data_IF_570066490018
#
_entry.id   IF_570066490018
#
_cell.length_a   1.000
_cell.length_b   1.000
_cell.length_c   1.000
_cell.angle_alpha   90.00
_cell.angle_beta   90.00
_cell.angle_gamma   90.00
#
_symmetry.space_group_name_H-M   'P 1'
#
loop_
_entity.id
_entity.type
_entity.pdbx_description
1 polymer ?
#
# COMPACT_ATOMS: atom_id res chain seq x y z
N UNK A 1 -39.90 -42.45 -69.37
CA UNK A 1 -39.73 -41.62 -68.34
C UNK A 1 -38.43 -41.69 -67.81
N UNK A 2 -38.03 -40.56 -67.86
CA UNK A 2 -36.62 -39.81 -67.25
C UNK A 2 -35.79 -40.70 -66.16
N UNK A 3 -34.34 -40.38 -67.37
CA UNK A 3 -33.10 -41.18 -66.84
C UNK A 3 -32.72 -39.88 -65.42
N UNK A 4 -32.55 -40.43 -64.71
CA UNK A 4 -31.58 -39.02 -63.51
C UNK A 4 -30.54 -39.35 -63.81
N UNK A 5 -29.88 -38.23 -64.48
CA UNK A 5 -28.43 -38.50 -64.50
C UNK A 5 -27.69 -37.77 -62.98
N UNK A 6 -27.32 -38.51 -62.30
CA UNK A 6 -26.38 -38.20 -60.54
C UNK A 6 -25.24 -37.54 -61.48
N UNK A 7 -25.16 -36.18 -60.89
CA UNK A 7 -24.22 -35.34 -60.88
C UNK A 7 -23.01 -35.47 -59.54
N UNK A 8 -22.08 -36.19 -60.14
CA UNK A 8 -21.44 -36.34 -58.57
C UNK A 8 -20.58 -35.16 -58.28
N UNK A 9 -20.49 -34.72 -56.96
CA UNK A 9 -20.26 -33.29 -56.30
C UNK A 9 -18.55 -33.39 -56.70
N UNK A 10 -18.17 -32.48 -57.51
CA UNK A 10 -16.97 -31.85 -57.53
C UNK A 10 -16.15 -31.82 -56.14
N UNK A 11 -15.39 -32.55 -55.72
CA UNK A 11 -14.89 -32.64 -54.51
C UNK A 11 -13.42 -31.73 -55.15
N UNK A 12 -13.33 -30.34 -54.64
CA UNK A 12 -12.67 -29.77 -55.09
C UNK A 12 -11.52 -29.46 -53.75
N UNK A 13 -10.45 -30.56 -53.71
CA UNK A 13 -9.38 -30.86 -53.06
C UNK A 13 -8.69 -29.28 -52.85
N UNK A 14 -8.62 -28.70 -51.41
CA UNK A 14 -8.06 -27.41 -51.50
C UNK A 14 -6.29 -28.16 -51.31
N UNK A 15 -5.77 -26.96 -51.88
CA UNK A 15 -4.61 -27.52 -52.03
C UNK A 15 -3.82 -27.58 -50.34
N UNK A 16 -2.41 -28.56 -50.79
CA UNK A 16 -2.18 -28.48 -48.97
C UNK A 16 -1.50 -27.44 -48.72
N UNK A 17 -0.22 -26.64 -49.91
CA UNK A 17 -0.05 -25.71 -49.82
C UNK A 17 -0.61 -24.26 -48.92
N UNK A 18 -2.04 -24.19 -49.25
CA UNK A 18 -2.81 -23.54 -48.67
C UNK A 18 -3.01 -23.81 -47.05
N UNK A 19 -3.46 -24.76 -47.03
CA UNK A 19 -3.39 -25.40 -45.99
C UNK A 19 -2.07 -25.15 -44.69
N UNK A 20 -0.95 -25.95 -45.30
CA UNK A 20 0.06 -25.16 -44.25
C UNK A 20 0.36 -24.05 -44.10
N UNK A 21 0.35 -23.16 -44.70
CA UNK A 21 0.77 -21.53 -45.01
C UNK A 21 -0.63 -21.04 -43.93
N UNK A 22 -1.87 -21.43 -43.92
CA UNK A 22 -3.05 -21.00 -42.73
C UNK A 22 -2.47 -21.99 -41.18
N UNK A 23 -2.00 -23.02 -41.43
CA UNK A 23 -1.15 -23.47 -40.27
C UNK A 23 -0.32 -22.60 -39.23
N UNK A 24 0.91 -22.25 -40.25
CA UNK A 24 1.88 -21.30 -39.69
C UNK A 24 1.76 -19.82 -39.61
N UNK A 25 0.26 -19.38 -40.05
CA UNK A 25 -0.42 -18.48 -39.77
C UNK A 25 -0.81 -18.10 -38.60
N UNK A 26 -1.67 -19.11 -38.23
CA UNK A 26 -2.35 -19.27 -36.82
C UNK A 26 -1.04 -19.87 -36.11
N UNK A 27 -0.13 -20.48 -35.75
CA UNK A 27 1.01 -20.92 -34.91
C UNK A 27 2.08 -19.78 -34.66
N UNK A 28 1.90 -18.69 -35.89
CA UNK A 28 2.41 -17.45 -36.00
C UNK A 28 2.02 -16.61 -35.37
N UNK A 29 0.27 -16.21 -34.72
CA UNK A 29 -0.46 -15.57 -34.37
C UNK A 29 -0.93 -15.83 -32.86
N UNK A 30 -0.80 -16.98 -32.74
CA UNK A 30 -0.92 -17.84 -31.24
C UNK A 30 0.84 -17.15 -30.75
N UNK A 31 1.77 -17.72 -30.95
CA UNK A 31 2.98 -17.29 -30.20
C UNK A 31 3.36 -15.60 -30.16
N UNK A 32 2.74 -14.81 -31.52
CA UNK A 32 2.37 -13.11 -30.77
C UNK A 32 1.83 -12.78 -29.42
N UNK A 33 0.60 -13.23 -29.64
CA UNK A 33 -0.48 -12.98 -28.79
C UNK A 33 -0.33 -13.66 -27.25
N UNK A 34 0.84 -14.66 -26.92
CA UNK A 34 1.08 -15.31 -26.16
C UNK A 34 2.32 -14.20 -25.30
N UNK A 35 3.01 -13.88 -25.99
CA UNK A 35 4.03 -13.11 -25.99
C UNK A 35 3.87 -11.65 -25.39
N UNK A 36 2.37 -11.02 -26.11
CA UNK A 36 1.43 -9.62 -25.58
C UNK A 36 1.18 -10.30 -24.52
N UNK A 37 0.52 -11.41 -24.13
CA UNK A 37 -0.13 -12.22 -22.62
C UNK A 37 1.20 -12.19 -21.76
N UNK A 38 2.27 -12.64 -21.78
CA UNK A 38 3.57 -12.64 -21.12
C UNK A 38 4.00 -10.97 -20.59
N UNK A 39 4.00 -10.34 -21.45
CA UNK A 39 4.11 -8.84 -21.46
C UNK A 39 3.59 -8.38 -20.68
N UNK A 40 2.10 -8.20 -20.68
CA UNK A 40 0.81 -7.70 -19.89
C UNK A 40 0.82 -8.02 -18.82
N UNK A 41 1.09 -9.72 -18.19
CA UNK A 41 1.64 -10.29 -16.89
C UNK A 41 2.20 -9.84 -16.14
N UNK A 42 3.57 -9.59 -17.05
CA UNK A 42 4.65 -9.33 -16.29
C UNK A 42 4.23 -7.61 -15.79
N UNK A 43 3.71 -6.60 -16.99
CA UNK A 43 3.88 -5.01 -16.44
C UNK A 43 2.91 -5.20 -15.13
N UNK A 44 1.56 -5.81 -15.25
CA UNK A 44 0.53 -6.13 -13.82
C UNK A 44 1.10 -6.82 -12.52
N UNK A 45 2.11 -7.40 -12.51
CA UNK A 45 3.00 -8.23 -11.24
C UNK A 45 3.96 -6.93 -11.21
N UNK A 46 4.69 -5.89 -11.93
CA UNK A 46 5.25 -5.01 -10.78
C UNK A 46 4.39 -3.76 -10.46
N UNK A 47 3.21 -3.64 -10.75
CA UNK A 47 2.22 -3.07 -9.82
C UNK A 47 1.89 -3.16 -8.53
N UNK A 48 1.95 -4.42 -8.00
CA UNK A 48 1.64 -5.03 -7.06
C UNK A 48 2.55 -4.84 -5.47
N UNK A 49 2.81 -3.83 -5.10
CA UNK A 49 3.69 -3.70 -4.00
C UNK A 49 2.64 -2.47 -3.22
N UNK A 50 1.89 -2.14 -2.34
CA UNK A 50 1.30 -0.65 -2.38
C UNK A 50 0.57 -1.32 -0.85
N UNK A 51 1.13 -2.47 0.04
CA UNK A 51 0.30 -2.75 1.23
C UNK A 51 0.23 -1.17 2.37
N UNK A 52 -0.42 -0.05 2.13
CA UNK A 52 -0.52 0.74 2.98
C UNK A 52 -0.83 0.50 4.48
N UNK A 53 0.08 0.83 5.52
CA UNK A 53 0.34 0.17 6.33
C UNK A 53 -0.45 1.41 7.04
N UNK A 54 -1.58 0.80 7.83
CA UNK A 54 -2.78 1.24 8.85
C UNK A 54 -1.52 1.66 9.49
N UNK A 55 -2.09 3.14 10.29
CA UNK A 55 -1.36 3.16 11.79
C UNK A 55 -3.00 3.75 12.50
N UNK A 56 -3.42 3.06 13.43
CA UNK A 56 -4.70 4.20 14.32
C UNK A 56 -4.09 5.60 14.66
N UNK A 57 -5.01 6.23 14.56
CA UNK A 57 -4.84 8.06 15.78
C UNK A 57 -4.41 7.34 17.27
N UNK A 58 -3.52 8.03 17.94
CA UNK A 58 -3.46 7.49 19.19
C UNK A 58 -4.65 8.57 20.04
N UNK A 59 -5.33 7.59 21.31
CA UNK A 59 -6.58 8.07 21.76
C UNK A 59 -5.35 8.89 23.10
N UNK A 60 -6.63 9.96 23.22
CA UNK A 60 -6.24 10.81 24.21
C UNK A 60 -7.84 10.87 24.79
N UNK A 61 -7.59 11.08 25.97
CA UNK A 61 -8.79 11.30 26.62
C UNK A 61 -10.10 10.14 26.33
N UNK A 62 -10.92 10.99 25.84
CA UNK A 62 -12.56 10.20 25.13
C UNK A 62 -12.37 9.65 24.26
N UNK A 63 -11.55 9.64 22.91
CA UNK A 63 -11.26 9.88 21.34
C UNK A 63 -9.95 9.92 21.12
N UNK A 64 -10.24 9.82 19.22
CA UNK A 64 -8.80 10.41 18.95
C UNK A 64 -8.23 11.50 18.90
N UNK A 65 -6.81 11.54 18.97
CA UNK A 65 -6.11 12.79 19.09
C UNK A 65 -5.96 13.62 18.93
N UNK A 66 -6.32 15.48 19.01
CA UNK A 66 -6.31 16.54 18.44
C UNK A 66 -5.50 16.80 17.31
N UNK A 67 -5.85 17.43 16.46
CA UNK A 67 -4.71 18.15 15.53
C UNK A 67 -3.99 19.23 15.86
N UNK A 68 -2.49 19.33 15.83
CA UNK A 68 -2.36 20.20 16.32
C UNK A 68 -1.16 20.73 15.47
N UNK A 69 -0.76 22.30 15.19
CA UNK A 69 -0.40 22.78 14.13
C UNK A 69 -0.44 21.93 12.72
N UNK A 70 -1.74 21.76 12.11
CA UNK A 70 -1.94 20.02 11.20
C UNK A 70 -1.65 19.06 11.41
N UNK A 71 -1.11 18.57 12.18
CA UNK A 71 -0.96 16.83 12.62
C UNK A 71 -1.29 16.15 14.46
N UNK A 72 -1.40 15.09 14.13
CA UNK A 72 -2.07 14.47 15.19
C UNK A 72 -1.12 13.20 15.00
N UNK A 73 -1.54 12.81 16.11
CA UNK A 73 0.02 11.25 16.47
C UNK A 73 -0.84 10.10 16.16
N UNK A 74 -0.27 9.52 15.66
CA UNK A 74 -0.59 8.00 15.27
C UNK A 74 0.15 6.94 15.69
N UNK A 75 -0.20 5.25 15.97
CA UNK A 75 0.64 4.75 16.25
C UNK A 75 0.48 3.24 16.28
N UNK A 76 1.39 2.89 15.63
CA UNK A 76 1.79 1.39 15.23
C UNK A 76 1.47 0.21 16.65
N UNK A 77 1.27 -0.73 15.53
CA UNK A 77 0.82 -2.37 16.07
C UNK A 77 2.35 -3.01 17.74
N UNK A 78 3.04 -1.70 17.87
CA UNK A 78 4.28 -2.12 19.12
C UNK A 78 4.28 -0.58 19.84
N UNK A 79 2.54 -0.44 19.58
CA UNK A 79 2.69 1.64 20.61
C UNK A 79 3.25 2.22 19.84
N UNK A 80 4.50 2.64 19.08
CA UNK A 80 5.14 3.81 18.44
C UNK A 80 4.44 4.77 18.04
N UNK A 81 4.83 6.25 18.64
CA UNK A 81 4.56 7.04 18.04
C UNK A 81 4.64 7.72 16.73
N UNK A 82 4.16 7.79 15.91
CA UNK A 82 4.60 8.86 14.34
C UNK A 82 3.64 9.88 14.57
N UNK A 83 3.01 10.51 13.38
CA UNK A 83 2.44 12.03 13.14
C UNK A 83 1.67 11.60 11.58
N UNK A 84 0.90 12.30 11.67
CA UNK A 84 -0.16 12.34 10.34
C UNK A 84 -0.51 13.40 9.90
N UNK A 85 -0.86 13.77 9.45
CA UNK A 85 -1.86 15.73 8.39
C UNK A 85 -3.25 14.90 8.64
N UNK A 86 -4.30 16.09 8.50
CA UNK A 86 -5.80 15.88 8.63
C UNK A 86 -5.86 14.85 7.42
N UNK A 87 -5.83 14.43 6.50
CA UNK A 87 -6.15 13.66 5.54
C UNK A 87 -5.71 12.75 5.58
N UNK A 88 -4.97 12.17 6.90
CA UNK A 88 -4.61 10.84 7.04
C UNK A 88 -3.11 10.88 6.82
N UNK A 89 -2.66 10.92 5.77
CA UNK A 89 -1.34 10.80 4.99
C UNK A 89 -0.17 10.95 6.10
N UNK A 90 0.30 9.59 6.42
CA UNK A 90 1.65 9.53 7.42
C UNK A 90 2.89 10.95 7.04
N UNK A 91 3.13 11.63 7.66
CA UNK A 91 4.52 12.70 7.43
C UNK A 91 5.63 12.25 8.21
N UNK A 92 5.00 11.86 9.54
CA UNK A 92 6.35 10.78 10.11
C UNK A 92 5.97 9.74 10.83
N UNK A 93 6.85 8.67 10.30
CA UNK A 93 6.58 7.13 10.42
C UNK A 93 6.77 6.62 11.95
N UNK A 94 5.54 5.96 12.50
CA UNK A 94 5.64 5.49 13.86
C UNK A 94 6.89 4.66 14.57
N UNK A 95 8.29 5.82 15.29
CA UNK A 95 9.54 4.94 15.68
C UNK A 95 9.49 5.79 16.96
N UNK A 96 8.94 6.75 17.31
CA UNK A 96 9.25 7.35 18.91
C UNK A 96 8.86 6.37 20.11
N UNK A 97 9.20 6.09 20.80
CA UNK A 97 8.41 5.62 22.51
C UNK A 97 7.24 6.24 22.67
N UNK A 98 7.61 7.75 22.51
CA UNK A 98 6.21 8.37 23.22
C UNK A 98 6.66 9.83 22.52
N UNK A 99 5.66 10.65 22.32
CA UNK A 99 5.86 11.92 21.85
C UNK A 99 4.62 12.77 22.14
N UNK A 100 5.19 14.60 22.15
CA UNK A 100 3.59 15.18 22.48
C UNK A 100 3.31 16.12 21.04
N UNK A 101 1.84 16.37 21.41
CA UNK A 101 1.64 17.45 20.14
C UNK A 101 2.38 18.50 19.79
N UNK A 102 2.46 18.60 18.54
CA UNK A 102 3.40 19.85 17.98
C UNK A 102 2.88 21.24 18.34
N UNK A 103 4.19 21.59 18.95
CA UNK A 103 3.52 23.38 19.43
C UNK A 103 4.98 23.91 18.82
N UNK A 104 4.49 25.58 18.82
CA UNK A 104 5.84 26.62 17.93
C UNK A 104 6.80 25.80 17.42
N UNK A 105 5.70 24.87 16.11
CA UNK A 105 6.65 24.15 15.07
C UNK A 105 7.64 22.92 15.35
N UNK A 106 7.30 22.85 16.88
CA UNK A 106 8.38 21.72 16.99
C UNK A 106 7.18 20.14 18.42
N UNK A 107 7.93 19.02 18.37
CA UNK A 107 7.34 18.53 19.25
C UNK A 107 8.37 17.39 19.93
N UNK A 108 8.22 17.51 21.53
CA UNK A 108 8.76 16.52 22.18
C UNK A 108 8.85 15.02 22.38
N UNK A 109 9.81 14.40 22.03
CA UNK A 109 9.43 12.96 21.68
C UNK A 109 10.76 12.35 22.62
N UNK A 110 10.53 11.25 22.40
CA UNK A 110 11.67 10.02 22.92
C UNK A 110 11.96 8.46 22.29
N UNK A 111 12.69 8.32 22.75
CA UNK A 111 13.36 6.72 22.03
C UNK A 111 12.96 5.98 22.73
N UNK A 112 12.62 5.88 24.61
CA UNK A 112 13.07 5.03 25.70
C UNK A 112 11.93 6.05 26.85
N UNK A 113 12.02 4.84 27.36
CA UNK A 113 11.04 4.97 28.91
C UNK A 113 9.79 4.31 28.71
N UNK A 114 8.94 4.78 30.02
CA UNK A 114 7.94 4.05 30.53
C UNK A 114 6.70 4.89 31.54
N UNK A 115 5.52 4.29 31.02
CA UNK A 115 4.74 4.99 31.05
C UNK A 115 4.27 4.96 32.39
N UNK A 116 4.07 6.27 33.32
CA UNK A 116 3.61 6.19 35.04
C UNK A 116 2.79 6.49 34.99
N UNK A 117 2.35 5.70 36.73
CA UNK A 117 0.72 6.56 36.76
C UNK A 117 1.15 7.76 37.46
N UNK A 118 0.69 8.85 37.81
CA UNK A 118 0.15 9.31 38.85
C UNK A 118 -0.31 9.21 40.04
N UNK A 119 0.70 9.52 40.97
CA UNK A 119 0.29 8.85 42.60
C UNK A 119 -1.10 9.33 43.20
N UNK A 120 -1.83 8.34 43.32
CA UNK A 120 -3.02 8.78 43.75
C UNK A 120 -4.48 8.90 42.47
N UNK A 121 -3.80 8.77 41.46
CA UNK A 121 -4.94 8.86 40.28
C UNK A 121 -5.66 7.42 40.50
N UNK A 122 -5.81 6.43 40.80
CA UNK A 122 -6.24 5.33 40.81
C UNK A 122 -5.96 4.71 38.96
N UNK A 123 -5.16 4.78 38.29
CA UNK A 123 -4.71 4.61 37.05
C UNK A 123 -5.26 5.16 35.77
N UNK A 124 -6.15 6.57 36.27
CA UNK A 124 -6.74 7.39 35.67
C UNK A 124 -5.71 8.21 34.79
N UNK A 125 -4.98 8.53 35.74
CA UNK A 125 -4.03 9.78 34.86
C UNK A 125 -2.53 9.14 34.94
N UNK A 126 -1.67 9.50 33.95
CA UNK A 126 -0.64 8.47 33.42
C UNK A 126 0.75 9.65 32.51
N UNK A 127 1.51 9.62 32.74
CA UNK A 127 2.65 10.34 31.88
C UNK A 127 3.60 9.44 31.81
N UNK A 128 4.78 9.85 30.42
CA UNK A 128 5.62 9.05 30.08
C UNK A 128 7.23 9.77 30.87
N UNK A 129 8.10 8.60 31.56
CA UNK A 129 8.98 8.98 32.28
C UNK A 129 10.13 8.59 31.17
N UNK A 130 11.41 9.80 31.19
CA UNK A 130 12.41 8.82 30.56
C UNK A 130 13.33 10.59 29.86
N UNK A 131 14.34 9.78 30.20
CA UNK A 131 15.78 10.66 30.64
C UNK A 131 16.17 11.57 28.80
N UNK A 132 15.50 10.64 27.92
CA UNK A 132 16.13 11.27 26.75
C UNK A 132 15.24 11.52 26.08
N UNK A 133 14.85 13.12 26.64
CA UNK A 133 13.76 13.63 25.76
C UNK A 133 14.57 15.01 24.58
N UNK A 134 13.45 14.57 23.28
CA UNK A 134 14.80 15.67 22.18
C UNK A 134 13.51 15.91 21.42
N UNK A 135 13.49 17.70 20.97
CA UNK A 135 12.60 18.35 19.66
C UNK A 135 12.89 17.87 18.52
N UNK A 136 11.80 17.51 17.60
CA UNK A 136 11.92 17.26 16.60
C UNK A 136 10.92 18.74 15.33
N UNK A 137 11.35 18.79 14.32
CA UNK A 137 10.52 19.33 13.20
C UNK A 137 9.59 18.86 12.69
N UNK A 138 8.48 19.32 11.60
CA UNK A 138 7.78 18.75 11.26
C UNK A 138 7.85 17.53 10.08
N UNK A 139 8.81 17.96 9.99
CA UNK A 139 9.54 16.31 9.37
C UNK A 139 9.87 15.48 9.72
N UNK A 140 10.25 15.55 11.30
CA UNK A 140 10.54 14.40 12.45
C UNK A 140 12.28 14.58 12.34
N UNK A 141 12.70 15.90 11.95
CA UNK A 141 14.34 15.87 12.23
C UNK A 141 14.50 16.66 13.46
N UNK A 142 15.16 15.70 14.20
CA UNK A 142 15.88 16.25 15.53
C UNK A 142 16.56 18.15 15.25
N UNK A 143 15.75 18.61 16.56
CA UNK A 143 16.09 20.07 16.40
C UNK A 143 17.19 20.12 17.54
N UNK A 144 17.61 20.76 17.90
CA UNK A 144 19.45 21.23 18.38
C UNK A 144 19.41 22.89 19.27
#
# INVERSE_FOLDING_TARGET
MCGIQAVLPFQHAVPAALTLTKTDYQMKTTRIMNKIIIYLSAVLLLCSCGSARHYAAFQYDNGDDYVSEGLYRIVDRKGRIGYADETGKTVIRPRFAFGYPFEGGKAKVTDSGERKEVAGSGGEHWYWESDDWYYIDHSGNRIE
#
